data_IF_690360813388
#
_entry.id   IF_690360813388
#
_cell.length_a   1.000
_cell.length_b   1.000
_cell.length_c   1.000
_cell.angle_alpha   90.00
_cell.angle_beta   90.00
_cell.angle_gamma   90.00
#
_symmetry.space_group_name_H-M   'P 1'
#
loop_
_entity.id
_entity.type
_entity.pdbx_description
1 polymer ?
#
# COMPACT_ATOMS: atom_id res chain seq x y z
N UNK A 1 -78.70 -0.53 6.97
CA UNK A 1 -77.32 -0.38 6.47
C UNK A 1 -76.52 0.14 8.00
N UNK A 2 -75.58 -0.83 8.18
CA UNK A 2 -75.06 -1.05 9.27
C UNK A 2 -73.75 -0.94 9.26
N UNK A 3 -72.76 -0.27 9.43
CA UNK A 3 -71.30 -0.20 9.36
C UNK A 3 -71.09 -1.08 10.08
N UNK A 4 -69.95 -1.92 9.44
CA UNK A 4 -68.70 -3.09 10.24
C UNK A 4 -67.53 -1.98 10.07
N UNK A 5 -68.04 -1.57 11.59
CA UNK A 5 -66.48 -1.45 12.23
C UNK A 5 -66.40 -2.22 13.30
N UNK A 6 -65.61 -3.24 13.14
CA UNK A 6 -64.68 -4.25 13.62
C UNK A 6 -63.57 -4.03 13.41
N UNK A 7 -62.94 -3.08 14.13
CA UNK A 7 -61.92 -2.46 15.28
C UNK A 7 -60.56 -3.29 14.67
N UNK A 8 -59.78 -2.52 14.07
CA UNK A 8 -58.38 -2.95 13.93
C UNK A 8 -57.57 -3.28 15.16
N UNK A 9 -58.31 -3.01 16.32
CA UNK A 9 -57.89 -3.02 17.63
C UNK A 9 -58.41 -5.12 18.21
N UNK A 10 -58.86 -5.11 17.82
CA UNK A 10 -59.27 -6.92 18.18
C UNK A 10 -58.74 -7.80 17.16
N UNK A 11 -57.63 -7.59 16.30
CA UNK A 11 -56.87 -8.27 15.59
C UNK A 11 -55.20 -7.71 16.32
N UNK A 12 -55.24 -6.64 16.74
CA UNK A 12 -54.41 -6.13 17.87
C UNK A 12 -54.19 -7.10 19.10
N UNK A 13 -55.32 -7.33 19.94
CA UNK A 13 -55.57 -7.81 21.10
C UNK A 13 -55.22 -9.33 21.18
N UNK A 14 -55.50 -9.68 19.62
CA UNK A 14 -55.68 -11.58 19.26
C UNK A 14 -54.02 -11.65 18.81
N UNK A 15 -53.62 -10.86 18.26
CA UNK A 15 -52.13 -10.86 18.17
C UNK A 15 -51.40 -10.81 19.34
N UNK A 16 -51.43 -9.70 20.29
CA UNK A 16 -51.22 -9.42 21.80
C UNK A 16 -51.39 -11.25 22.61
N UNK A 17 -52.57 -11.16 22.65
CA UNK A 17 -52.80 -12.26 23.36
C UNK A 17 -52.23 -13.78 22.98
N UNK A 18 -52.29 -13.81 21.46
CA UNK A 18 -51.87 -15.40 21.08
C UNK A 18 -50.11 -15.44 21.03
N UNK A 19 -49.63 -14.70 20.88
CA UNK A 19 -47.85 -14.29 20.83
C UNK A 19 -47.61 -13.82 22.10
N UNK A 20 -48.42 -14.35 22.97
CA UNK A 20 -48.52 -13.90 24.70
C UNK A 20 -46.95 -14.63 25.32
N UNK A 21 -46.64 -14.72 26.59
CA UNK A 21 -45.71 -14.99 27.10
C UNK A 21 -44.77 -15.97 27.04
N UNK A 22 -45.18 -17.04 26.00
CA UNK A 22 -43.70 -17.93 24.83
C UNK A 22 -43.20 -16.99 23.88
N UNK A 23 -44.05 -16.16 23.49
CA UNK A 23 -43.17 -15.40 22.76
C UNK A 23 -42.25 -14.29 22.79
N UNK A 24 -42.45 -13.71 23.93
CA UNK A 24 -42.00 -13.13 24.91
C UNK A 24 -40.38 -13.63 25.46
N UNK A 25 -40.67 -14.65 25.93
CA UNK A 25 -39.39 -15.80 26.11
C UNK A 25 -38.81 -16.49 25.11
N UNK A 26 -39.35 -16.59 23.52
CA UNK A 26 -38.14 -16.87 22.62
C UNK A 26 -37.71 -14.99 22.41
N UNK A 27 -38.42 -14.60 22.05
CA UNK A 27 -37.72 -12.89 21.64
C UNK A 27 -36.79 -12.64 22.85
N UNK A 28 -36.59 -12.95 23.77
CA UNK A 28 -35.46 -12.69 24.78
C UNK A 28 -34.53 -13.42 25.23
N UNK A 29 -35.05 -14.75 24.77
CA UNK A 29 -34.13 -16.21 24.80
C UNK A 29 -33.11 -16.01 23.69
N UNK A 30 -33.58 -15.80 22.59
CA UNK A 30 -32.72 -16.10 21.12
C UNK A 30 -32.88 -14.99 19.92
N UNK A 31 -33.88 -13.74 19.83
CA UNK A 31 -33.81 -13.16 19.16
C UNK A 31 -32.88 -12.05 19.33
N UNK A 32 -33.31 -11.34 20.89
CA UNK A 32 -32.45 -10.36 22.03
C UNK A 32 -30.69 -10.43 21.48
N UNK A 33 -30.43 -11.76 21.84
CA UNK A 33 -29.07 -12.18 21.46
C UNK A 33 -28.31 -11.95 20.21
N UNK A 34 -29.46 -12.72 19.42
CA UNK A 34 -28.71 -12.71 18.03
C UNK A 34 -28.59 -11.35 17.41
N UNK A 35 -29.49 -10.34 17.51
CA UNK A 35 -29.11 -9.17 17.29
C UNK A 35 -28.43 -8.21 17.62
N UNK A 36 -28.14 -8.22 18.96
CA UNK A 36 -26.83 -8.12 20.19
C UNK A 36 -25.66 -8.74 19.16
N UNK A 37 -25.63 -9.97 18.60
CA UNK A 37 -24.29 -10.16 18.67
C UNK A 37 -24.18 -9.77 16.74
N UNK A 38 -24.47 -9.44 16.10
CA UNK A 38 -25.11 -9.13 15.04
C UNK A 38 -23.88 -7.64 14.80
N UNK A 39 -25.07 -6.75 15.89
CA UNK A 39 -24.46 -5.11 16.02
C UNK A 39 -23.37 -5.43 16.22
N UNK A 40 -22.65 -6.41 17.45
CA UNK A 40 -21.79 -6.66 18.27
C UNK A 40 -20.01 -6.82 17.20
N UNK A 41 -20.80 -7.82 16.39
CA UNK A 41 -20.01 -8.40 15.46
C UNK A 41 -19.78 -7.07 13.78
N UNK A 42 -20.70 -6.35 13.81
CA UNK A 42 -20.44 -5.17 12.94
C UNK A 42 -19.87 -4.17 13.61
N UNK A 43 -19.56 -4.12 14.81
CA UNK A 43 -18.78 -2.56 15.44
C UNK A 43 -17.68 -3.19 15.25
N UNK A 44 -17.31 -5.17 15.63
CA UNK A 44 -15.59 -5.38 15.86
C UNK A 44 -15.42 -5.85 14.40
N UNK A 45 -15.92 -5.97 13.33
CA UNK A 45 -15.29 -5.44 11.76
C UNK A 45 -15.23 -4.00 11.58
N UNK A 46 -15.92 -3.68 11.92
CA UNK A 46 -15.29 -2.32 11.74
C UNK A 46 -14.06 -1.46 12.20
N UNK A 47 -13.92 -1.96 13.42
CA UNK A 47 -12.79 -1.35 14.47
C UNK A 47 -11.71 -2.11 13.79
N UNK A 48 -11.61 -3.64 13.34
CA UNK A 48 -10.58 -4.28 12.90
C UNK A 48 -10.58 -3.83 11.70
N UNK A 49 -11.13 -3.39 11.04
CA UNK A 49 -10.85 -2.74 9.38
C UNK A 49 -10.70 -1.63 9.43
N UNK A 50 -10.69 -0.33 10.32
CA UNK A 50 -9.92 0.60 10.49
C UNK A 50 -8.40 0.48 10.75
N UNK A 51 -8.50 -0.15 12.03
CA UNK A 51 -7.15 -0.81 12.28
C UNK A 51 -6.39 -1.15 10.94
N UNK A 52 -6.43 -2.24 10.11
CA UNK A 52 -5.94 -2.68 9.25
C UNK A 52 -5.71 -2.14 8.46
N UNK A 53 -6.52 -0.93 7.83
CA UNK A 53 -6.95 0.33 7.08
C UNK A 53 -5.23 1.49 7.62
N UNK A 54 -5.66 1.56 8.33
CA UNK A 54 -4.66 2.31 9.13
C UNK A 54 -3.03 2.26 9.39
N UNK A 55 -3.19 0.83 9.55
CA UNK A 55 -1.41 -0.11 9.78
C UNK A 55 -0.82 -0.07 7.58
N UNK A 56 -1.98 -0.27 7.04
CA UNK A 56 -2.01 -0.38 5.95
C UNK A 56 -1.36 0.52 5.02
N UNK A 57 -2.09 2.25 5.36
CA UNK A 57 -1.40 3.43 4.84
C UNK A 57 -0.09 4.08 5.48
N UNK A 58 -0.42 3.63 7.03
CA UNK A 58 0.86 4.08 7.52
C UNK A 58 2.05 2.94 6.89
N UNK A 59 2.03 1.91 6.45
CA UNK A 59 2.71 0.67 6.27
C UNK A 59 3.28 1.31 4.36
N UNK A 60 1.95 1.78 3.65
CA UNK A 60 2.77 2.19 2.59
C UNK A 60 3.52 3.61 2.21
N UNK A 61 3.34 4.38 3.39
CA UNK A 61 3.15 5.66 2.97
C UNK A 61 5.14 5.66 3.86
N UNK A 62 4.99 5.07 4.77
CA UNK A 62 6.64 4.68 5.29
C UNK A 62 7.74 3.96 4.32
N UNK A 63 6.96 3.45 3.19
CA UNK A 63 7.74 2.06 2.24
C UNK A 63 7.65 2.65 1.09
N UNK A 64 7.55 4.04 0.36
CA UNK A 64 7.12 4.96 -0.97
C UNK A 64 8.86 4.77 -1.70
N UNK A 65 9.24 4.89 -2.41
CA UNK A 65 10.17 4.75 -2.85
C UNK A 65 10.30 5.88 -4.32
N UNK A 66 11.25 6.50 -4.55
CA UNK A 66 11.28 7.54 -6.11
C UNK A 66 12.31 6.34 -6.98
N UNK A 67 12.64 5.84 -8.27
CA UNK A 67 13.15 5.02 -8.79
C UNK A 67 13.47 6.27 -9.69
N UNK A 68 14.48 6.63 -10.08
CA UNK A 68 15.44 7.43 -11.13
C UNK A 68 16.11 6.66 -12.17
N UNK A 69 15.21 6.67 -13.12
CA UNK A 69 14.84 5.92 -14.82
C UNK A 69 16.07 6.55 -15.04
N UNK A 70 17.29 6.01 -16.45
CA UNK A 70 17.51 6.50 -17.36
C UNK A 70 17.24 5.86 -18.84
N UNK A 71 16.66 4.97 -19.08
CA UNK A 71 16.25 4.59 -20.29
C UNK A 71 15.07 3.61 -20.07
N UNK A 72 14.47 3.20 -21.62
CA UNK A 72 13.42 2.00 -21.28
C UNK A 72 13.98 1.08 -22.90
N UNK A 73 14.07 0.01 -22.89
CA UNK A 73 14.72 -0.75 -23.58
C UNK A 73 14.04 -2.13 -24.19
N UNK A 74 13.65 -2.48 -25.34
CA UNK A 74 12.97 -3.31 -26.21
C UNK A 74 13.87 -4.38 -25.67
N UNK A 75 14.98 -4.68 -25.78
CA UNK A 75 15.52 -6.23 -25.70
C UNK A 75 16.66 -5.58 -24.50
N UNK A 76 16.98 -6.94 -23.85
CA UNK A 76 17.96 -6.92 -22.52
C UNK A 76 19.86 -6.60 -23.38
N UNK A 77 19.51 -7.11 -24.60
CA UNK A 77 21.16 -6.49 -25.05
C UNK A 77 21.08 -5.01 -25.25
N UNK A 78 20.27 -4.27 -25.68
CA UNK A 78 20.49 -3.37 -26.21
C UNK A 78 20.31 -2.29 -24.76
N UNK A 79 19.93 -2.64 -23.58
CA UNK A 79 19.72 -2.48 -22.32
C UNK A 79 21.39 -2.39 -21.68
N UNK A 80 21.65 -3.32 -22.29
CA UNK A 80 22.90 -3.85 -21.32
C UNK A 80 24.52 -2.69 -22.45
N UNK A 81 24.31 -2.93 -23.77
CA UNK A 81 25.21 -1.85 -24.34
C UNK A 81 25.59 -0.98 -24.31
N UNK A 82 24.30 -0.09 -24.01
CA UNK A 82 23.58 1.83 -23.42
C UNK A 82 24.42 1.87 -22.37
N UNK A 83 23.78 0.90 -21.30
CA UNK A 83 24.56 1.29 -19.72
C UNK A 83 25.85 0.86 -19.59
N UNK A 84 26.57 0.42 -20.31
CA UNK A 84 28.01 -0.17 -20.50
C UNK A 84 28.67 0.41 -19.40
N UNK A 85 28.93 0.44 -18.67
CA UNK A 85 30.14 1.39 -17.38
C UNK A 85 29.58 2.30 -16.51
N UNK A 86 27.88 2.26 -16.72
CA UNK A 86 27.09 3.11 -15.67
C UNK A 86 26.95 1.46 -14.12
N UNK A 87 26.65 1.97 -13.27
CA UNK A 87 26.39 1.33 -12.17
C UNK A 87 24.39 1.49 -11.98
N UNK A 88 24.00 0.15 -12.13
CA UNK A 88 22.80 0.38 -12.55
C UNK A 88 22.16 -0.94 -12.01
N UNK A 89 20.44 -0.97 -12.12
CA UNK A 89 19.76 -2.46 -11.91
C UNK A 89 18.54 -1.79 -12.52
N UNK A 90 18.21 -2.81 -13.06
CA UNK A 90 16.81 -2.94 -14.15
C UNK A 90 15.62 -3.92 -13.41
N UNK A 91 14.54 -3.66 -13.77
CA UNK A 91 13.34 -5.01 -13.98
C UNK A 91 13.06 -4.48 -15.38
N UNK A 92 12.33 -5.66 -15.69
CA UNK A 92 11.41 -5.95 -17.01
C UNK A 92 9.33 -5.77 -16.23
N UNK A 93 9.17 -4.88 -17.52
CA UNK A 93 7.66 -4.99 -17.40
C UNK A 93 7.39 -5.24 -18.66
N UNK A 94 5.68 -5.05 -18.98
CA UNK A 94 4.84 -5.30 -20.38
C UNK A 94 5.40 -4.44 -21.65
N UNK A 95 6.37 -3.31 -21.35
CA UNK A 95 6.97 -2.72 -22.11
C UNK A 95 8.23 -2.67 -22.44
N UNK A 96 8.96 -3.64 -21.73
CA UNK A 96 10.52 -3.69 -21.66
C UNK A 96 11.11 -3.71 -20.79
N UNK A 97 12.25 -3.74 -21.00
CA UNK A 97 13.44 -3.20 -19.98
C UNK A 97 13.36 -1.76 -19.68
N UNK A 98 13.53 -1.74 -17.80
CA UNK A 98 13.47 -0.34 -17.62
C UNK A 98 14.88 -0.41 -16.53
N UNK A 99 15.74 0.53 -17.28
CA UNK A 99 17.09 0.82 -16.08
C UNK A 99 16.24 1.99 -14.44
N UNK A 100 17.29 1.64 -13.93
CA UNK A 100 17.28 2.65 -12.72
C UNK A 100 18.52 2.76 -12.15
N UNK A 101 18.91 4.23 -12.32
CA UNK A 101 20.11 4.62 -11.47
C UNK A 101 20.47 5.12 -10.54
N UNK A 102 19.12 5.45 -9.66
CA UNK A 102 19.40 5.90 -8.47
C UNK A 102 17.38 5.62 -7.98
N UNK A 103 18.08 5.35 -6.48
CA UNK A 103 16.72 4.77 -5.80
C UNK A 103 16.78 6.23 -4.30
N UNK A 104 15.57 6.98 -3.89
CA UNK A 104 15.62 7.24 -2.48
C UNK A 104 13.98 7.49 -2.16
N UNK A 105 14.00 7.79 -0.90
CA UNK A 105 12.85 7.74 -0.28
C UNK A 105 12.52 9.17 -0.21
N UNK A 106 13.29 10.30 -0.17
CA UNK A 106 13.40 11.80 0.10
C UNK A 106 13.59 12.20 -1.05
N UNK A 107 12.48 12.97 -1.18
CA UNK A 107 11.94 13.68 -3.28
C UNK A 107 13.04 14.71 -2.99
N UNK A 108 13.39 15.54 -2.31
CA UNK A 108 14.94 16.29 -2.25
C UNK A 108 16.22 15.50 -2.62
N UNK A 109 16.34 14.22 -2.67
CA UNK A 109 17.02 13.62 -2.80
C UNK A 109 17.27 13.41 -4.67
N UNK A 110 16.16 13.60 -5.24
CA UNK A 110 15.91 13.29 -6.91
C UNK A 110 17.11 14.01 -7.41
N UNK A 111 17.40 15.30 -7.12
CA UNK A 111 18.26 16.71 -8.01
C UNK A 111 19.12 16.10 -7.41
N UNK A 112 19.74 15.65 -6.54
CA UNK A 112 21.02 15.20 -6.27
C UNK A 112 21.56 14.13 -7.19
N UNK A 113 20.88 13.24 -7.24
CA UNK A 113 21.12 12.28 -8.31
C UNK A 113 21.05 12.56 -9.83
N UNK A 114 19.79 13.17 -9.86
CA UNK A 114 19.65 13.66 -11.61
C UNK A 114 20.90 14.45 -11.66
N UNK A 115 21.93 15.08 -11.15
CA UNK A 115 23.26 15.58 -11.18
C UNK A 115 24.20 15.25 -11.58
N UNK A 116 24.36 13.70 -11.06
CA UNK A 116 25.34 12.76 -11.77
C UNK A 116 24.98 12.68 -12.87
N UNK A 117 23.94 12.27 -13.97
CA UNK A 117 23.60 12.16 -14.96
C UNK A 117 23.43 13.47 -15.99
N UNK A 118 23.86 13.24 -17.19
CA UNK A 118 23.76 14.55 -18.16
C UNK A 118 22.27 14.07 -18.74
N UNK A 119 22.07 13.33 -18.72
CA UNK A 119 20.92 12.75 -19.59
C UNK A 119 19.05 13.06 -18.56
N UNK A 120 18.30 13.17 -19.67
CA UNK A 120 17.00 13.09 -18.97
C UNK A 120 16.12 12.07 -18.47
N UNK A 121 15.85 11.98 -16.85
CA UNK A 121 15.65 10.80 -16.67
C UNK A 121 14.24 11.11 -15.88
N UNK A 122 13.76 9.73 -15.84
CA UNK A 122 12.50 9.55 -15.49
C UNK A 122 11.68 9.10 -14.31
N UNK A 123 11.28 9.98 -13.56
CA UNK A 123 10.74 9.43 -12.19
C UNK A 123 9.73 8.59 -11.99
N UNK A 124 9.79 7.49 -11.22
CA UNK A 124 8.66 6.63 -10.44
C UNK A 124 8.35 6.61 -9.99
N UNK A 125 7.47 6.29 -9.40
CA UNK A 125 7.31 6.29 -7.77
C UNK A 125 6.79 4.33 -6.97
N UNK A 126 6.90 3.95 -6.47
CA UNK A 126 7.30 2.74 -6.35
C UNK A 126 7.11 2.55 -4.25
N UNK A 127 5.98 1.07 -4.42
CA UNK A 127 6.44 0.77 -2.24
C UNK A 127 6.65 -0.07 -2.55
N UNK A 128 7.88 -0.26 -1.22
CA UNK A 128 8.95 -1.37 -1.21
C UNK A 128 7.97 -2.17 0.36
N UNK A 129 7.71 -3.41 0.46
CA UNK A 129 6.70 -4.09 1.55
C UNK A 129 8.15 -4.82 2.29
N UNK A 130 9.50 -4.74 2.31
CA UNK A 130 10.28 -5.10 3.13
C UNK A 130 11.05 -4.23 4.07
N UNK A 131 10.76 -4.19 5.33
CA UNK A 131 11.34 -3.28 6.39
C UNK A 131 12.89 -3.34 6.78
N UNK A 132 13.35 -4.60 6.55
CA UNK A 132 14.66 -4.35 6.54
C UNK A 132 15.50 -3.18 5.50
N UNK A 133 14.94 -3.63 4.30
CA UNK A 133 15.86 -2.59 3.07
C UNK A 133 15.05 -1.51 3.71
N UNK A 134 13.96 -0.80 4.33
CA UNK A 134 13.58 0.35 4.31
C UNK A 134 14.22 1.23 5.79
N UNK A 135 14.92 0.57 6.58
CA UNK A 135 15.73 1.04 7.61
C UNK A 135 17.50 1.58 6.80
N UNK A 136 18.17 0.25 6.10
CA UNK A 136 18.62 0.77 5.65
C UNK A 136 18.79 2.12 4.57
N UNK A 137 17.49 1.94 3.58
CA UNK A 137 17.13 2.65 2.58
C UNK A 137 17.05 4.07 3.49
N UNK A 138 16.80 4.32 4.77
CA UNK A 138 16.80 5.62 5.76
C UNK A 138 18.19 5.99 5.85
N UNK A 139 19.01 5.21 6.08
CA UNK A 139 20.13 5.29 6.52
C UNK A 139 21.12 6.17 5.47
N UNK A 140 21.01 5.53 4.47
CA UNK A 140 21.55 5.81 2.78
C UNK A 140 20.95 7.59 2.57
N UNK A 141 19.50 7.35 2.48
CA UNK A 141 19.33 8.62 2.30
C UNK A 141 19.07 10.16 3.18
N UNK A 142 19.55 9.63 4.39
CA UNK A 142 20.32 10.66 5.05
C UNK A 142 21.47 11.25 4.93
N UNK A 143 22.37 10.19 4.89
CA UNK A 143 23.77 10.58 4.18
C UNK A 143 23.59 11.32 2.59
N UNK A 144 22.90 10.95 1.93
CA UNK A 144 22.61 11.56 0.74
C UNK A 144 21.82 13.07 0.77
N UNK A 145 21.18 13.48 2.05
CA UNK A 145 20.46 14.49 2.15
C UNK A 145 21.90 15.50 3.02
N UNK A 146 22.67 14.78 3.37
CA UNK A 146 23.74 15.64 4.76
C UNK A 146 24.69 16.18 3.23
N UNK A 147 25.55 15.59 2.06
CA UNK A 147 26.41 15.67 1.04
C UNK A 147 25.63 16.46 -0.11
N UNK A 148 26.85 17.34 -0.42
CA UNK A 148 26.58 17.95 -1.86
C UNK A 148 28.06 17.64 -2.48
N UNK A 149 28.95 16.88 -2.22
CA UNK A 149 29.83 16.39 -3.16
C UNK A 149 29.42 15.17 -3.79
N UNK A 150 29.67 15.69 -5.08
CA UNK A 150 29.23 14.64 -6.07
C UNK A 150 29.94 13.35 -6.11
N UNK A 151 31.31 13.18 -5.84
CA UNK A 151 31.74 11.90 -5.70
C UNK A 151 31.10 10.55 -4.41
N UNK A 152 30.72 11.72 -3.23
CA UNK A 152 30.19 10.98 -2.15
C UNK A 152 28.62 10.89 -2.47
N UNK A 153 27.66 11.68 -3.40
CA UNK A 153 26.94 10.78 -3.73
C UNK A 153 26.69 10.03 -4.50
N UNK A 154 27.65 9.56 -5.12
CA UNK A 154 28.15 8.70 -6.11
C UNK A 154 27.82 7.60 -5.51
N UNK A 155 28.60 7.43 -4.69
CA UNK A 155 29.10 6.03 -3.95
C UNK A 155 27.76 5.75 -3.33
N UNK A 156 26.93 6.83 -2.45
CA UNK A 156 25.96 6.21 -1.71
C UNK A 156 24.86 5.82 -2.43
N UNK A 157 24.76 6.18 -4.20
CA UNK A 157 24.23 5.75 -4.67
C UNK A 157 24.07 4.67 -5.57
N UNK A 158 25.51 4.05 -5.54
CA UNK A 158 26.15 3.09 -5.39
C UNK A 158 25.84 1.77 -4.52
N UNK A 159 26.10 2.51 -3.50
CA UNK A 159 25.30 1.54 -2.17
C UNK A 159 23.75 1.27 -1.87
N UNK A 160 22.89 2.27 -2.69
CA UNK A 160 21.59 2.06 -2.62
C UNK A 160 21.12 0.76 -4.07
N UNK A 161 21.88 1.23 -5.21
CA UNK A 161 21.76 0.23 -5.97
C UNK A 161 22.02 -0.90 -5.57
N UNK A 162 23.20 -1.51 -4.92
CA UNK A 162 23.77 -2.53 -4.78
C UNK A 162 22.18 -3.12 -3.31
N UNK A 163 22.10 -2.34 -2.83
CA UNK A 163 21.27 -2.93 -1.71
C UNK A 163 19.81 -3.89 -2.66
N UNK A 164 19.11 -3.22 -3.65
CA UNK A 164 18.60 -3.52 -4.11
C UNK A 164 18.28 -4.43 -5.43
N UNK A 165 19.89 -4.88 -5.45
CA UNK A 165 20.33 -5.91 -6.72
C UNK A 165 20.37 -7.31 -5.98
N UNK A 166 19.62 -7.84 -7.34
CA UNK A 166 19.56 -9.52 -7.07
C UNK A 166 19.61 -9.82 -8.13
N UNK A 167 20.94 -10.35 -9.06
CA UNK A 167 21.43 -10.83 -9.94
C UNK A 167 21.22 -9.79 -11.33
N UNK A 168 21.54 -8.36 -10.78
CA UNK A 168 21.03 -8.03 -11.65
C UNK A 168 19.67 -6.93 -11.79
N UNK A 169 19.05 -7.66 -11.35
CA UNK A 169 17.08 -7.14 -11.15
C UNK A 169 17.28 -6.30 -10.07
N UNK A 170 16.08 -5.73 -10.13
CA UNK A 170 15.90 -5.22 -8.64
C UNK A 170 14.46 -6.23 -8.32
N UNK A 171 15.10 -6.68 -6.69
CA UNK A 171 14.26 -7.04 -5.81
C UNK A 171 13.42 -6.31 -5.32
N UNK A 172 12.51 -5.70 -6.03
CA UNK A 172 11.00 -4.67 -5.72
C UNK A 172 10.23 -5.98 -5.77
N UNK A 173 9.30 -6.09 -4.21
CA UNK A 173 7.76 -6.70 -4.19
C UNK A 173 7.10 -5.91 -4.64
N UNK A 174 6.82 -5.16 -5.66
CA UNK A 174 5.82 -4.10 -5.96
C UNK A 174 4.45 -4.29 -5.26
N UNK A 175 4.04 -3.39 -4.67
CA UNK A 175 2.51 -3.40 -4.16
C UNK A 175 2.05 -2.33 -5.46
N UNK A 176 1.48 -2.84 -6.18
CA UNK A 176 0.71 -1.82 -6.99
C UNK A 176 -0.53 -1.23 -6.15
#
# INVERSE_FOLDING_TARGET
MIPFLFSTNFWYLIVYYIIGDNMKKIIRGIFLPLVISVIFGFVCGKIVYRIYDEKLESKLTSSRLYLVQNGEYLTYDSMREENSGNNYVYYKDEDGYKTVIGITRDEKNIDKIKNLYSDSVKIEEYYVSNELLNEKQNEYDKILSDTDDLYEVREVVDNILNLYREDETIRLVLVK
#
